data_IF_399657821043
#
_entry.id   IF_399657821043
#
_cell.length_a   1.000
_cell.length_b   1.000
_cell.length_c   1.000
_cell.angle_alpha   90.00
_cell.angle_beta   90.00
_cell.angle_gamma   90.00
#
_symmetry.space_group_name_H-M   'P 1'
#
loop_
_entity.id
_entity.type
_entity.pdbx_description
1 polymer ?
#
# COMPACT_ATOMS: atom_id res chain seq x y z
N UNK A 1 -21.57 33.41 6.07
CA UNK A 1 -21.89 32.23 5.09
C UNK A 1 -21.03 31.39 4.76
N UNK A 2 -19.65 30.70 4.75
CA UNK A 2 -19.19 29.96 3.88
C UNK A 2 -20.16 28.83 3.56
N UNK A 3 -20.41 28.73 2.90
CA UNK A 3 -21.27 27.92 2.43
C UNK A 3 -20.42 26.87 2.00
N UNK A 4 -21.06 25.01 3.05
CA UNK A 4 -20.68 23.83 2.85
C UNK A 4 -21.33 23.60 1.20
N UNK A 5 -20.17 23.21 0.48
CA UNK A 5 -20.29 22.21 -0.98
C UNK A 5 -20.78 21.13 -0.88
N UNK A 6 -21.31 20.65 0.32
CA UNK A 6 -22.12 19.27 0.35
C UNK A 6 -23.16 19.09 1.56
N UNK A 7 -23.73 18.20 1.23
CA UNK A 7 -25.43 17.65 2.11
C UNK A 7 -24.55 16.88 3.16
N UNK A 8 -25.55 16.88 4.21
CA UNK A 8 -25.27 15.58 5.39
C UNK A 8 -25.41 14.32 4.96
N UNK A 9 -25.74 14.24 3.95
CA UNK A 9 -26.02 12.44 3.30
C UNK A 9 -24.66 12.67 2.24
N UNK A 10 -24.39 13.45 2.34
CA UNK A 10 -22.76 12.88 1.30
C UNK A 10 -22.08 11.92 2.13
N UNK A 11 -20.92 11.79 0.83
CA UNK A 11 -19.57 10.61 0.77
C UNK A 11 -18.81 11.50 0.43
N UNK A 12 -17.88 11.27 1.67
CA UNK A 12 -16.44 12.43 1.29
C UNK A 12 -15.21 11.03 1.17
N UNK A 13 -14.49 11.77 -0.02
CA UNK A 13 -13.17 10.79 -0.11
C UNK A 13 -12.25 11.99 -0.30
N UNK A 14 -10.82 10.83 0.49
CA UNK A 14 -10.34 11.59 1.15
C UNK A 14 -8.69 10.72 1.03
N UNK A 15 -7.66 11.24 0.17
CA UNK A 15 -6.67 10.64 0.68
C UNK A 15 -6.88 8.76 0.32
N UNK A 16 -7.57 8.49 -1.39
CA UNK A 16 -8.07 7.30 -1.40
C UNK A 16 -7.46 7.32 -2.79
N UNK A 17 -6.64 6.15 -3.38
CA UNK A 17 -5.96 6.30 -4.76
C UNK A 17 -7.42 5.72 -5.64
N UNK A 18 -8.06 5.88 -6.36
CA UNK A 18 -9.26 5.86 -7.46
C UNK A 18 -8.86 6.73 -8.88
N UNK A 19 -9.30 5.74 -9.92
CA UNK A 19 -9.22 6.19 -10.93
C UNK A 19 -10.43 7.46 -11.59
N UNK A 20 -9.59 8.00 -12.07
CA UNK A 20 -10.65 9.53 -12.35
C UNK A 20 -12.30 9.12 -13.32
N UNK A 21 -11.74 8.04 -13.79
CA UNK A 21 -13.04 7.53 -14.64
C UNK A 21 -14.25 6.65 -13.33
N UNK A 22 -13.74 6.03 -12.08
CA UNK A 22 -14.52 5.70 -11.22
C UNK A 22 -14.83 6.57 -10.34
N UNK A 23 -14.06 7.59 -10.17
CA UNK A 23 -14.52 8.43 -9.22
C UNK A 23 -15.84 9.07 -9.84
N UNK A 24 -15.67 10.07 -11.21
CA UNK A 24 -16.93 10.27 -12.14
C UNK A 24 -18.35 9.63 -11.96
N UNK A 25 -17.78 8.08 -12.06
CA UNK A 25 -18.86 7.09 -12.35
C UNK A 25 -19.74 6.99 -11.05
N UNK A 26 -18.59 7.16 -9.82
CA UNK A 26 -19.56 7.33 -8.72
C UNK A 26 -20.30 8.75 -8.11
N UNK A 27 -19.48 9.94 -8.71
CA UNK A 27 -20.41 11.06 -8.82
C UNK A 27 -21.81 11.16 -9.34
N UNK A 28 -21.61 10.60 -11.10
CA UNK A 28 -22.98 10.82 -11.01
C UNK A 28 -23.72 9.89 -10.90
N UNK A 29 -23.80 8.42 -10.47
CA UNK A 29 -24.36 7.30 -10.11
C UNK A 29 -25.08 7.65 -8.85
N UNK A 30 -24.34 8.73 -8.02
CA UNK A 30 -24.92 9.11 -6.91
C UNK A 30 -25.54 10.19 -6.66
N UNK A 31 -26.21 11.04 -7.78
CA UNK A 31 -26.07 12.21 -7.61
C UNK A 31 -25.54 13.44 -7.09
N UNK A 32 -24.30 13.56 -7.42
CA UNK A 32 -22.95 13.78 -6.42
C UNK A 32 -22.93 14.04 -5.22
N UNK A 33 -23.89 12.71 -4.21
CA UNK A 33 -23.60 12.80 -3.22
C UNK A 33 -21.93 12.15 -2.48
N UNK A 34 -21.41 11.39 -3.60
CA UNK A 34 -19.69 10.85 -3.91
C UNK A 34 -19.26 12.10 -4.07
N UNK A 35 -18.50 12.77 -3.16
CA UNK A 35 -17.39 13.68 -3.69
C UNK A 35 -16.08 13.29 -3.12
N UNK A 36 -14.96 13.54 -4.02
CA UNK A 36 -13.79 14.07 -3.51
C UNK A 36 -13.95 14.97 -2.52
N UNK A 37 -12.63 14.86 -1.55
CA UNK A 37 -12.57 16.13 -0.68
C UNK A 37 -11.35 15.81 -0.07
N UNK A 38 -10.51 17.37 -0.26
CA UNK A 38 -9.23 17.42 -0.29
C UNK A 38 -8.92 18.83 0.79
N UNK A 39 -8.38 18.24 1.61
CA UNK A 39 -7.86 19.53 2.92
C UNK A 39 -6.64 19.47 2.72
N UNK A 40 -5.76 20.91 2.91
CA UNK A 40 -4.18 21.16 2.83
C UNK A 40 -3.77 20.37 3.71
N UNK A 41 -2.21 19.93 3.70
CA UNK A 41 -1.55 18.69 4.05
C UNK A 41 -0.37 19.92 5.26
N UNK A 42 -0.78 21.87 4.76
CA UNK A 42 0.03 22.43 5.83
C UNK A 42 -0.77 23.28 6.18
N UNK A 43 -0.59 23.98 7.61
CA UNK A 43 -1.44 24.18 8.84
C UNK A 43 -1.05 25.95 8.57
N UNK A 44 -1.71 26.93 8.91
CA UNK A 44 -1.72 28.14 8.52
C UNK A 44 -1.41 29.15 9.95
N UNK A 45 -0.91 28.40 11.34
CA UNK A 45 -0.32 29.07 12.03
C UNK A 45 1.44 28.73 12.31
N UNK A 46 1.59 29.87 13.26
CA UNK A 46 3.09 29.71 13.76
C UNK A 46 3.58 28.57 14.62
N UNK A 47 4.06 27.79 14.86
CA UNK A 47 3.81 26.53 16.10
C UNK A 47 4.34 27.41 17.13
N UNK A 48 3.62 27.15 18.35
CA UNK A 48 4.32 27.44 19.40
C UNK A 48 5.83 27.62 19.91
N UNK A 49 6.34 28.40 20.68
CA UNK A 49 7.99 28.96 21.20
C UNK A 49 8.01 28.45 22.08
N UNK A 50 7.40 28.34 22.88
CA UNK A 50 7.48 27.24 24.57
C UNK A 50 6.58 26.51 25.08
N UNK A 51 7.17 25.39 25.58
CA UNK A 51 6.73 24.11 25.63
C UNK A 51 5.89 23.96 26.43
N UNK A 52 4.32 23.01 26.21
CA UNK A 52 3.00 23.86 27.08
C UNK A 52 3.53 22.89 28.23
N UNK A 53 3.30 23.50 29.58
CA UNK A 53 3.71 23.12 30.63
C UNK A 53 3.37 21.75 31.51
N UNK A 54 2.13 21.00 30.80
CA UNK A 54 2.49 19.85 30.71
C UNK A 54 3.05 18.81 30.78
N UNK A 55 4.08 19.38 29.34
CA UNK A 55 5.15 18.34 28.16
C UNK A 55 5.89 18.26 29.38
N UNK A 56 6.41 18.27 30.60
CA UNK A 56 7.45 17.73 31.55
C UNK A 56 6.75 16.62 32.60
N UNK A 57 5.18 16.51 32.57
CA UNK A 57 4.59 15.81 33.41
C UNK A 57 4.04 14.31 32.47
N UNK A 58 4.77 14.34 31.40
CA UNK A 58 4.59 13.29 30.65
C UNK A 58 5.47 12.26 31.14
N UNK A 59 6.85 12.82 31.56
CA UNK A 59 7.67 11.84 32.35
C UNK A 59 7.59 11.10 33.50
N UNK A 60 6.35 11.82 34.43
CA UNK A 60 5.92 11.24 35.64
C UNK A 60 4.97 10.54 35.04
N UNK A 61 4.61 9.56 34.02
CA UNK A 61 2.95 9.51 34.38
C UNK A 61 3.47 7.92 35.05
N UNK A 62 2.06 7.78 35.57
CA UNK A 62 2.30 6.37 36.65
C UNK A 62 2.17 5.23 35.75
N UNK A 63 3.42 4.20 36.01
CA UNK A 63 3.61 2.82 34.80
C UNK A 63 4.01 1.53 35.70
N UNK A 64 3.52 0.66 35.18
CA UNK A 64 3.39 -0.74 36.08
C UNK A 64 4.77 -1.36 35.00
N UNK A 65 5.17 -0.96 34.14
CA UNK A 65 6.58 -1.77 33.61
C UNK A 65 7.67 -0.48 33.00
N UNK A 66 8.66 -1.53 33.21
CA UNK A 66 10.18 -0.58 32.55
C UNK A 66 9.95 -0.02 31.54
N UNK A 67 8.97 -0.98 30.16
CA UNK A 67 9.19 -0.35 28.98
C UNK A 67 8.51 1.03 28.78
N UNK A 68 7.35 1.32 29.77
CA UNK A 68 6.12 1.99 30.08
C UNK A 68 6.98 3.39 30.83
N UNK A 69 7.96 2.72 31.55
CA UNK A 69 8.69 4.13 31.94
C UNK A 69 9.46 4.60 31.19
N UNK A 70 10.47 3.46 30.55
CA UNK A 70 11.39 4.34 29.29
C UNK A 70 10.75 5.15 28.39
N UNK A 71 9.14 4.64 27.49
CA UNK A 71 8.45 5.35 27.10
C UNK A 71 8.06 7.15 27.38
N UNK A 72 7.11 6.75 28.68
CA UNK A 72 6.91 7.82 29.41
C UNK A 72 8.43 8.99 29.40
N UNK A 73 9.40 8.67 29.86
CA UNK A 73 10.46 9.56 30.11
C UNK A 73 10.90 9.75 28.40
N UNK A 74 10.15 9.32 27.50
CA UNK A 74 11.01 10.05 26.30
C UNK A 74 9.55 10.83 25.51
N UNK A 75 8.40 10.02 25.85
CA UNK A 75 7.54 11.50 25.43
C UNK A 75 8.12 13.37 25.62
N UNK A 76 8.25 14.04 26.57
CA UNK A 76 8.64 14.93 26.63
C UNK A 76 9.59 15.80 25.54
N UNK A 77 10.15 14.79 24.70
CA UNK A 77 11.28 15.27 23.56
C UNK A 77 11.03 14.23 22.36
N UNK A 78 9.79 13.49 22.32
CA UNK A 78 9.64 12.88 21.20
C UNK A 78 8.14 13.22 20.74
N UNK A 79 7.07 13.41 21.62
CA UNK A 79 6.13 13.72 21.44
C UNK A 79 5.46 14.97 20.49
N UNK A 80 5.03 14.74 19.22
CA UNK A 80 4.85 16.18 18.33
C UNK A 80 4.14 17.35 18.87
N UNK A 81 4.65 18.47 18.76
CA UNK A 81 3.91 19.69 19.52
C UNK A 81 2.45 19.38 19.27
N UNK A 82 2.63 19.48 17.82
CA UNK A 82 0.77 19.61 17.61
C UNK A 82 -0.11 18.98 18.01
N UNK A 83 -0.16 17.79 19.04
CA UNK A 83 -0.45 17.42 19.74
C UNK A 83 -0.75 17.67 21.26
N UNK A 84 0.37 18.79 21.85
CA UNK A 84 -0.12 19.32 22.67
C UNK A 84 0.03 20.57 23.01
N UNK A 85 0.81 21.29 22.70
CA UNK A 85 1.68 23.01 22.33
C UNK A 85 0.21 23.62 21.22
N UNK A 86 0.13 22.36 20.74
CA UNK A 86 -0.47 23.48 19.16
C UNK A 86 -1.66 23.03 19.11
N UNK A 87 -2.34 21.81 19.94
CA UNK A 87 -3.40 21.38 19.51
C UNK A 87 -4.84 22.03 19.40
N UNK A 88 -5.03 23.53 20.13
CA UNK A 88 -5.78 23.73 20.09
C UNK A 88 -6.31 24.93 19.33
N UNK A 89 -5.22 25.28 18.66
CA UNK A 89 -4.92 26.03 17.39
C UNK A 89 -4.82 25.37 16.30
N UNK A 90 -4.75 24.16 16.10
CA UNK A 90 -4.84 23.46 15.17
C UNK A 90 -6.38 23.00 15.34
N UNK A 91 -6.71 22.57 16.54
CA UNK A 91 -8.53 21.84 16.66
C UNK A 91 -9.13 23.14 15.98
N UNK A 92 -9.15 24.43 16.54
CA UNK A 92 -9.79 25.98 15.79
C UNK A 92 -9.64 26.41 14.38
N UNK A 93 -8.56 25.69 13.65
CA UNK A 93 -8.22 25.77 12.27
C UNK A 93 -9.17 24.79 11.68
N UNK A 94 -9.39 23.44 11.79
CA UNK A 94 -9.95 22.54 11.60
C UNK A 94 -11.76 22.66 11.32
N UNK A 95 -12.39 23.78 12.69
CA UNK A 95 -13.43 23.63 13.27
C UNK A 95 -14.30 24.22 11.81
N UNK A 96 -13.27 24.85 10.95
CA UNK A 96 -14.24 25.60 10.03
C UNK A 96 -14.31 25.01 8.70
N UNK A 97 -13.50 23.81 8.63
CA UNK A 97 -12.97 22.46 7.48
C UNK A 97 -13.97 21.85 7.77
N UNK A 98 -14.46 21.17 8.78
CA UNK A 98 -14.91 20.16 9.81
C UNK A 98 -16.19 19.69 9.25
N UNK A 99 -17.46 20.24 8.45
CA UNK A 99 -18.35 20.26 7.86
C UNK A 99 -19.15 19.23 8.05
N UNK A 100 -20.06 18.58 8.67
CA UNK A 100 -20.40 17.21 8.99
C UNK A 100 -21.05 16.32 7.69
N UNK A 101 -20.56 15.14 6.96
CA UNK A 101 -20.96 14.31 6.25
C UNK A 101 -21.57 13.39 6.73
N UNK A 102 -22.17 12.23 5.74
CA UNK A 102 -22.60 10.95 6.52
C UNK A 102 -21.49 10.65 6.42
N UNK A 103 -20.82 10.18 5.53
CA UNK A 103 -19.53 9.55 5.90
C UNK A 103 -18.42 10.23 5.89
N UNK A 104 -16.93 10.05 5.97
CA UNK A 104 -16.04 10.30 5.72
C UNK A 104 -15.05 9.02 5.37
N UNK A 105 -14.37 8.56 4.30
CA UNK A 105 -13.73 7.60 3.40
C UNK A 105 -12.39 7.98 3.64
N UNK A 106 -10.82 7.42 4.27
CA UNK A 106 -10.11 7.62 3.97
C UNK A 106 -9.37 6.19 3.46
N UNK A 107 -7.94 6.06 2.10
CA UNK A 107 -7.23 5.18 2.59
C UNK A 107 -5.64 5.65 3.31
N UNK A 108 -5.33 6.21 2.80
CA UNK A 108 -3.73 6.42 2.99
C UNK A 108 -3.85 7.75 4.60
N UNK A 109 -4.26 8.20 4.74
CA UNK A 109 -4.94 9.86 5.50
C UNK A 109 -4.79 9.81 6.68
N UNK A 110 -5.52 8.66 7.04
CA UNK A 110 -5.35 7.85 8.60
C UNK A 110 -4.17 7.89 9.19
N UNK A 111 -2.75 8.37 8.44
CA UNK A 111 -1.75 7.49 9.04
C UNK A 111 -0.58 8.97 8.71
N UNK A 112 -0.91 9.53 7.85
CA UNK A 112 -0.01 10.99 7.75
C UNK A 112 -0.86 12.10 7.13
N UNK A 113 -1.98 12.34 7.22
CA UNK A 113 -2.63 13.42 6.96
C UNK A 113 -3.05 14.36 8.15
N UNK A 114 -2.31 14.83 9.16
CA UNK A 114 -2.49 15.64 10.13
C UNK A 114 -4.07 16.33 9.75
N UNK A 115 -4.09 17.35 9.23
CA UNK A 115 -5.57 18.51 8.97
C UNK A 115 -6.78 17.49 9.04
N UNK A 116 -6.40 16.18 8.00
CA UNK A 116 -6.99 15.48 7.85
C UNK A 116 -7.91 14.70 9.11
N UNK A 117 -7.14 14.56 9.95
CA UNK A 117 -7.32 13.51 11.14
C UNK A 117 -7.98 14.20 11.76
N UNK A 118 -7.54 15.37 12.44
CA UNK A 118 -8.15 16.59 12.81
C UNK A 118 -9.47 16.85 12.63
N UNK A 119 -9.75 17.26 11.49
CA UNK A 119 -11.07 17.25 10.81
C UNK A 119 -12.10 16.12 10.70
N UNK A 120 -11.66 14.66 10.51
CA UNK A 120 -12.34 13.51 10.54
C UNK A 120 -12.43 13.28 12.50
N UNK A 121 -12.10 13.92 12.89
CA UNK A 121 -12.66 13.48 14.66
C UNK A 121 -13.30 14.90 14.84
N UNK A 122 -13.40 15.85 14.23
CA UNK A 122 -14.44 16.71 14.53
C UNK A 122 -15.83 16.38 13.72
N UNK A 123 -15.59 16.10 12.61
CA UNK A 123 -16.86 15.27 11.83
C UNK A 123 -17.54 14.29 12.72
N UNK A 124 -16.45 13.33 12.97
CA UNK A 124 -17.31 12.47 14.10
C UNK A 124 -17.91 12.63 15.54
N UNK A 125 -17.40 13.63 16.09
CA UNK A 125 -17.82 14.04 17.10
C UNK A 125 -19.22 14.75 16.51
N UNK A 126 -19.41 15.43 15.51
CA UNK A 126 -20.16 15.70 14.48
C UNK A 126 -21.70 14.90 13.91
N UNK A 127 -21.34 13.67 14.30
CA UNK A 127 -22.20 12.38 13.77
C UNK A 127 -21.61 11.69 12.19
N UNK A 128 -20.40 12.15 11.69
CA UNK A 128 -20.21 11.86 10.44
C UNK A 128 -19.19 10.30 10.88
N UNK A 129 -19.57 9.40 9.97
CA UNK A 129 -18.81 7.78 9.88
C UNK A 129 -17.79 7.99 9.38
N UNK A 130 -16.74 7.38 10.40
CA UNK A 130 -15.69 7.39 9.71
C UNK A 130 -15.18 5.39 8.72
N UNK A 131 -14.83 5.89 7.95
CA UNK A 131 -14.50 4.34 7.05
C UNK A 131 -13.39 4.77 6.62
N UNK A 132 -12.47 3.14 6.66
CA UNK A 132 -11.21 3.02 5.83
C UNK A 132 -10.76 2.24 4.85
N UNK A 133 -10.36 2.31 3.79
CA UNK A 133 -10.19 1.63 2.45
C UNK A 133 -8.64 1.04 2.48
N UNK A 134 -8.67 0.02 2.01
CA UNK A 134 -7.18 -0.83 1.80
C UNK A 134 -6.58 0.19 0.76
N UNK A 135 -5.20 0.56 1.16
CA UNK A 135 -4.76 1.76 0.03
C UNK A 135 -3.38 1.03 -0.69
N UNK A 136 -2.92 -0.45 -0.31
CA UNK A 136 -1.80 -1.20 -1.00
C UNK A 136 -1.65 -2.56 -0.70
N UNK A 137 -0.68 -3.20 -0.93
CA UNK A 137 -0.57 -4.28 -0.76
C UNK A 137 -0.22 -4.78 0.74
N UNK A 138 0.25 -5.92 1.32
CA UNK A 138 0.24 -6.26 2.53
C UNK A 138 -0.81 -6.11 3.36
N UNK A 139 -1.45 -5.73 3.25
CA UNK A 139 -2.98 -5.78 3.97
C UNK A 139 -3.19 -7.59 4.14
N UNK A 140 -4.11 -7.87 5.11
CA UNK A 140 -4.62 -9.29 5.11
C UNK A 140 -3.21 -10.16 4.87
N UNK A 141 -2.47 -9.79 4.66
CA UNK A 141 -1.51 -11.18 4.61
C UNK A 141 0.15 -10.78 5.92
N UNK A 142 0.28 -9.54 5.73
CA UNK A 142 1.67 -9.29 6.56
C UNK A 142 0.97 -9.92 8.36
N UNK A 143 1.98 -10.88 8.70
CA UNK A 143 1.65 -10.91 10.38
C UNK A 143 1.11 -10.32 11.03
N UNK A 144 2.12 -8.96 11.45
CA UNK A 144 1.61 -7.60 12.23
C UNK A 144 1.56 -6.19 11.07
N UNK A 145 1.00 -5.81 10.88
CA UNK A 145 0.85 -4.49 9.72
C UNK A 145 -0.30 -3.28 10.91
N UNK A 146 0.64 -2.49 11.44
CA UNK A 146 0.18 -1.64 12.43
C UNK A 146 -0.82 -0.59 11.31
N UNK A 147 -0.36 -0.27 9.54
CA UNK A 147 -1.88 0.67 9.57
C UNK A 147 -2.44 0.06 9.52
N UNK A 148 -3.09 -1.22 8.99
CA UNK A 148 -4.18 -1.78 9.07
C UNK A 148 -5.00 -2.22 10.35
N UNK A 149 -3.89 -2.41 11.64
CA UNK A 149 -4.73 -2.24 13.01
C UNK A 149 -5.12 -0.99 13.44
N UNK A 150 -4.45 0.07 13.05
CA UNK A 150 -4.88 1.07 13.47
C UNK A 150 -6.39 1.96 12.75
N UNK A 151 -6.27 1.33 11.34
CA UNK A 151 -7.52 1.60 10.57
C UNK A 151 -9.02 0.88 11.01
N UNK A 152 -8.21 -0.30 11.08
CA UNK A 152 -9.50 -1.59 11.66
C UNK A 152 -10.10 -1.17 13.52
N UNK A 153 -9.59 -0.51 13.75
CA UNK A 153 -9.80 0.41 15.11
C UNK A 153 -10.51 1.95 15.35
N UNK A 154 -9.81 2.69 14.11
CA UNK A 154 -10.78 3.89 14.17
C UNK A 154 -11.79 3.41 13.29
N UNK A 155 -12.23 3.26 12.26
CA UNK A 155 -13.15 2.99 11.49
C UNK A 155 -14.67 2.30 11.40
N UNK A 156 -15.61 2.68 11.26
CA UNK A 156 -16.84 1.95 11.81
C UNK A 156 -16.55 1.35 10.71
N UNK A 157 -16.06 1.04 9.55
CA UNK A 157 -16.22 0.33 8.53
C UNK A 157 -14.60 -0.10 7.32
N UNK A 158 -14.29 -1.14 7.47
CA UNK A 158 -12.92 -1.23 6.75
C UNK A 158 -13.08 -2.06 5.45
N UNK A 159 -13.00 -1.19 3.84
CA UNK A 159 -13.11 -2.16 3.07
C UNK A 159 -11.93 -2.70 2.50
N UNK A 160 -11.69 -4.00 2.13
CA UNK A 160 -10.53 -4.57 1.83
C UNK A 160 -10.67 -5.29 0.56
N UNK A 161 -9.50 -5.80 0.85
CA UNK A 161 -9.19 -6.13 -1.50
C UNK A 161 -9.13 -8.08 -1.54
N UNK A 162 -10.30 -8.51 -0.28
CA UNK A 162 -10.99 -9.57 -0.88
C UNK A 162 -10.94 -10.73 0.11
N UNK A 163 -10.21 -10.15 1.52
CA UNK A 163 -9.42 -11.44 2.56
C UNK A 163 -10.14 -10.93 3.82
N UNK A 164 -11.81 -10.29 3.64
CA UNK A 164 -12.53 -10.16 4.78
C UNK A 164 -13.58 -11.44 4.73
N UNK A 165 -13.37 -11.77 6.25
CA UNK A 165 -13.90 -13.18 6.53
C UNK A 165 -15.32 -13.10 6.77
N UNK A 166 -16.41 -14.21 7.07
CA UNK A 166 -17.47 -13.90 6.92
C UNK A 166 -18.11 -13.44 8.37
N UNK A 167 -17.06 -13.58 9.56
CA UNK A 167 -17.19 -13.46 10.99
C UNK A 167 -16.79 -11.73 11.16
N UNK A 168 -16.21 -10.97 10.34
CA UNK A 168 -15.85 -9.82 10.64
C UNK A 168 -17.24 -9.06 10.13
N UNK A 169 -17.93 -8.86 11.01
CA UNK A 169 -18.95 -6.99 10.26
C UNK A 169 -18.70 -5.57 9.85
N UNK A 170 -17.15 -5.84 10.68
CA UNK A 170 -16.77 -4.05 9.85
C UNK A 170 -15.75 -4.44 8.63
N UNK A 171 -15.61 -5.64 8.49
CA UNK A 171 -14.73 -5.62 6.96
C UNK A 171 -15.64 -6.40 5.36
N UNK A 172 -15.21 -5.31 4.46
CA UNK A 172 -15.92 -5.02 3.85
C UNK A 172 -15.14 -5.81 2.28
N UNK A 173 -15.37 -6.72 1.75
CA UNK A 173 -14.31 -6.92 0.26
C UNK A 173 -15.03 -5.93 -0.66
N UNK A 174 -14.21 -5.33 -1.21
CA UNK A 174 -14.21 -3.96 -2.01
C UNK A 174 -12.97 -4.37 -3.33
N UNK A 175 -14.14 -4.27 -4.37
CA UNK A 175 -13.23 -4.00 -5.77
C UNK A 175 -12.55 -2.90 -6.16
N UNK A 176 -11.05 -3.39 -6.27
CA UNK A 176 -9.95 -2.40 -6.43
C UNK A 176 -10.75 -1.01 -7.36
N UNK A 177 -10.43 0.37 -7.11
CA UNK A 177 -10.58 0.87 -8.11
C UNK A 177 -9.15 1.71 -8.86
N UNK A 178 -8.40 1.55 -8.08
CA UNK A 178 -6.64 1.72 -8.82
C UNK A 178 -6.64 1.20 -9.83
N UNK A 179 -6.64 -0.23 -10.30
CA UNK A 179 -6.58 -0.62 -11.57
C UNK A 179 -6.92 -0.57 -12.79
N UNK A 180 -5.99 0.21 -13.38
CA UNK A 180 -5.89 0.74 -15.24
C UNK A 180 -7.09 -0.28 -15.70
N UNK A 181 -7.84 0.82 -17.05
CA UNK A 181 -8.93 0.09 -17.26
C UNK A 181 -8.72 -1.26 -18.61
N UNK A 182 -7.24 -0.47 -18.48
CA UNK A 182 -6.75 -1.76 -20.26
C UNK A 182 -6.17 -2.58 -19.98
N UNK A 183 -6.58 -3.91 -20.35
CA UNK A 183 -6.11 -5.07 -20.38
C UNK A 183 -4.36 -5.29 -20.96
N UNK A 184 -3.83 -5.90 -20.20
CA UNK A 184 -2.51 -6.73 -20.39
C UNK A 184 -2.78 -6.77 -21.75
N UNK A 185 -1.62 -6.41 -22.72
CA UNK A 185 -1.23 -6.63 -24.03
C UNK A 185 0.30 -7.19 -24.39
N UNK A 186 0.76 -8.07 -24.65
CA UNK A 186 2.23 -8.03 -24.67
C UNK A 186 2.31 -7.37 -26.25
N UNK A 187 3.26 -6.66 -25.90
CA UNK A 187 3.99 -5.38 -26.81
C UNK A 187 4.61 -5.73 -27.96
N UNK A 188 4.90 -7.10 -27.97
CA UNK A 188 5.99 -7.95 -29.00
C UNK A 188 7.71 -7.24 -28.01
N UNK A 189 7.96 -6.41 -27.25
CA UNK A 189 8.84 -5.65 -26.87
C UNK A 189 9.73 -7.02 -25.89
N UNK A 190 11.12 -6.75 -26.20
CA UNK A 190 11.76 -7.99 -25.48
C UNK A 190 12.65 -7.53 -24.02
N UNK A 191 11.09 -6.88 -23.27
CA UNK A 191 11.46 -6.16 -21.70
C UNK A 191 11.49 -6.99 -20.53
N UNK A 192 12.79 -7.43 -19.61
CA UNK A 192 12.48 -7.81 -18.58
C UNK A 192 12.19 -6.76 -17.54
N UNK A 193 10.83 -7.14 -17.36
CA UNK A 193 11.57 -5.48 -16.02
C UNK A 193 11.20 -6.05 -15.19
N UNK A 194 12.69 -5.72 -14.29
CA UNK A 194 12.79 -6.18 -12.65
C UNK A 194 12.22 -4.92 -12.23
N UNK A 195 11.51 -5.02 -11.10
CA UNK A 195 10.65 -4.04 -9.94
C UNK A 195 11.36 -4.27 -8.97
N UNK A 196 12.41 -3.65 -7.93
CA UNK A 196 12.76 -3.65 -6.67
C UNK A 196 11.94 -2.51 -5.58
N UNK A 197 11.99 -2.89 -4.36
CA UNK A 197 11.62 -2.07 -3.41
C UNK A 197 12.90 -1.30 -2.40
N UNK A 198 12.52 -0.53 -1.64
CA UNK A 198 13.70 0.05 -0.93
C UNK A 198 13.25 0.88 0.84
N UNK A 199 13.76 0.63 1.88
CA UNK A 199 12.89 0.91 2.70
C UNK A 199 13.88 2.01 3.35
N UNK A 200 13.70 2.91 4.37
CA UNK A 200 14.87 3.48 5.58
C UNK A 200 15.48 2.54 6.09
N UNK A 201 17.03 3.03 5.93
CA UNK A 201 18.31 2.24 6.87
C UNK A 201 17.65 1.47 8.25
N UNK A 202 17.12 2.67 9.01
CA UNK A 202 16.83 2.89 10.48
C UNK A 202 14.90 2.14 10.64
N UNK A 203 15.05 1.35 11.56
CA UNK A 203 13.59 0.89 11.95
C UNK A 203 12.04 2.22 12.03
N UNK A 204 11.67 2.42 10.72
CA UNK A 204 10.62 3.15 11.21
C UNK A 204 9.12 2.53 11.77
N UNK A 205 9.05 1.03 12.20
CA UNK A 205 7.92 0.77 12.26
C UNK A 205 7.93 -0.93 12.63
N UNK A 206 7.45 -1.21 13.81
CA UNK A 206 7.77 -2.45 14.05
C UNK A 206 6.22 -3.21 13.29
N UNK A 207 7.08 -3.80 11.47
CA UNK A 207 5.84 -4.53 11.20
C UNK A 207 6.51 -6.17 10.45
N UNK A 208 5.80 -6.78 10.12
CA UNK A 208 6.38 -8.50 9.60
C UNK A 208 6.92 -7.90 7.92
N UNK A 209 8.20 -7.11 7.98
CA UNK A 209 8.92 -6.98 7.15
C UNK A 209 10.53 -6.86 7.01
N UNK A 210 11.15 -6.99 6.15
CA UNK A 210 12.33 -6.69 6.55
C UNK A 210 12.46 -5.34 7.06
N UNK A 211 13.87 -5.44 7.69
CA UNK A 211 14.07 -4.32 8.97
C UNK A 211 15.29 -3.86 9.10
N UNK A 212 15.66 -2.89 8.85
CA UNK A 212 17.17 -2.27 9.51
C UNK A 212 18.02 -3.08 8.80
N UNK A 213 19.26 -3.84 9.95
CA UNK A 213 20.31 -4.01 9.29
C UNK A 213 20.13 -5.69 7.99
N UNK A 214 19.02 -5.99 8.22
CA UNK A 214 18.76 -6.99 6.81
C UNK A 214 18.50 -6.90 5.65
N UNK A 215 18.15 -5.16 5.33
CA UNK A 215 18.11 -5.28 3.91
C UNK A 215 18.91 -5.18 3.35
N UNK A 216 20.62 -5.29 4.02
CA UNK A 216 21.77 -5.52 2.92
C UNK A 216 21.31 -7.08 2.09
N UNK A 217 20.95 -8.36 3.45
CA UNK A 217 20.35 -9.50 2.78
C UNK A 217 19.36 -9.29 1.49
N UNK A 218 18.56 -8.43 1.50
CA UNK A 218 17.35 -7.88 0.42
C UNK A 218 18.24 -7.69 -0.72
N UNK A 219 19.89 -6.53 -0.81
CA UNK A 219 20.29 -6.22 -1.81
C UNK A 219 21.38 -7.10 -2.31
N UNK A 220 21.55 -8.01 -1.33
CA UNK A 220 22.68 -9.48 -1.70
C UNK A 220 21.34 -10.17 -2.32
N UNK A 221 20.28 -10.28 -2.42
CA UNK A 221 19.32 -11.74 -3.24
C UNK A 221 18.83 -11.04 -4.83
N UNK A 222 18.73 -9.67 -4.72
CA UNK A 222 19.13 -8.48 -5.58
C UNK A 222 20.15 -9.28 -6.61
N UNK A 223 21.26 -9.08 -6.57
CA UNK A 223 22.73 -9.33 -7.09
C UNK A 223 22.72 -10.91 -7.04
N UNK A 224 22.52 -11.40 -6.44
CA UNK A 224 22.38 -13.21 -6.67
C UNK A 224 21.13 -13.39 -8.05
N UNK A 225 20.03 -12.72 -8.26
CA UNK A 225 19.41 -12.85 -8.93
C UNK A 225 20.17 -12.38 -10.61
N UNK A 226 20.90 -11.43 -10.75
CA UNK A 226 21.09 -10.93 -11.48
C UNK A 226 21.91 -11.87 -12.12
N UNK A 227 23.00 -12.06 -11.41
CA UNK A 227 24.29 -13.60 -11.62
C UNK A 227 24.15 -14.08 -12.38
N UNK A 228 22.87 -15.27 -11.74
CA UNK A 228 22.63 -16.11 -12.23
C UNK A 228 21.97 -16.30 -13.31
N UNK A 229 21.35 -14.70 -13.74
CA UNK A 229 20.51 -14.45 -15.07
C UNK A 229 21.63 -14.74 -16.46
N UNK A 230 21.31 -15.18 -17.32
CA UNK A 230 21.39 -15.81 -18.87
C UNK A 230 22.07 -14.35 -19.44
N UNK A 231 23.39 -14.20 -19.80
CA UNK A 231 23.90 -13.11 -20.23
C UNK A 231 22.86 -12.15 -21.56
N UNK A 232 22.26 -12.96 -22.32
CA UNK A 232 20.91 -12.69 -23.14
C UNK A 232 20.10 -11.79 -22.22
N UNK A 233 19.47 -12.36 -21.04
CA UNK A 233 18.64 -11.74 -20.56
C UNK A 233 18.64 -10.86 -19.63
N UNK A 234 20.10 -10.24 -19.47
CA UNK A 234 20.70 -9.33 -18.52
C UNK A 234 20.63 -8.33 -19.61
N UNK A 235 20.62 -8.17 -20.80
CA UNK A 235 20.91 -7.09 -22.02
C UNK A 235 19.10 -6.67 -21.79
N UNK A 236 18.48 -7.50 -21.52
CA UNK A 236 17.19 -7.15 -21.78
C UNK A 236 16.40 -6.63 -20.38
N UNK A 237 17.15 -6.62 -19.66
CA UNK A 237 16.70 -6.20 -18.06
C UNK A 237 16.82 -4.74 -18.35
N UNK A 238 15.32 -4.34 -17.41
CA UNK A 238 15.38 -3.19 -17.37
C UNK A 238 15.19 -3.29 -15.88
N UNK A 239 15.56 -2.57 -15.09
CA UNK A 239 15.90 -2.27 -13.62
C UNK A 239 15.04 -1.09 -12.84
N UNK A 240 13.93 -1.31 -12.49
CA UNK A 240 12.95 -0.45 -11.79
C UNK A 240 12.97 -0.44 -10.51
N UNK A 241 13.89 0.83 -10.06
CA UNK A 241 14.33 1.03 -8.18
C UNK A 241 13.56 1.67 -7.56
N UNK A 242 13.11 1.20 -6.46
CA UNK A 242 12.04 1.87 -5.56
C UNK A 242 12.25 3.42 -5.88
N UNK A 243 11.20 4.14 -5.54
CA UNK A 243 11.08 5.74 -5.63
C UNK A 243 12.43 6.80 -5.52
N UNK A 244 12.31 6.02 -4.13
CA UNK A 244 13.24 6.80 -2.92
C UNK A 244 14.67 5.64 -2.33
N UNK A 245 15.68 6.29 -2.79
CA UNK A 245 16.95 5.33 -2.88
C UNK A 245 17.30 4.60 -1.08
N UNK A 246 17.03 5.43 -0.24
CA UNK A 246 17.64 5.40 1.40
C UNK A 246 18.84 5.53 1.25
N UNK A 247 19.40 6.19 0.20
CA UNK A 247 21.08 5.78 0.29
C UNK A 247 21.69 4.24 0.19
N UNK A 248 20.71 4.03 0.07
CA UNK A 248 20.89 2.42 -0.53
C UNK A 248 22.01 2.07 -1.61
N UNK A 249 21.97 3.01 -2.64
CA UNK A 249 22.92 2.93 -3.80
C UNK A 249 22.59 1.86 -4.77
N UNK A 250 21.32 1.96 -4.81
CA UNK A 250 20.30 0.25 -5.25
C UNK A 250 21.19 0.05 -6.87
N UNK A 251 21.11 1.07 -7.33
CA UNK A 251 21.88 1.00 -9.11
C UNK A 251 22.92 0.49 -9.21
N UNK A 252 23.71 1.42 -8.40
CA UNK A 252 25.23 1.42 -8.47
C UNK A 252 25.79 -0.18 -8.20
N UNK A 253 24.57 -0.99 -7.06
CA UNK A 253 24.93 -1.92 -6.59
C UNK A 253 24.74 -3.09 -7.89
N UNK A 254 23.65 -2.70 -8.28
CA UNK A 254 23.68 -3.92 -10.03
C UNK A 254 24.25 -3.40 -11.15
N UNK A 255 25.14 -2.46 -11.18
CA UNK A 255 26.16 -1.72 -12.28
C UNK A 255 27.00 -2.42 -12.31
N UNK A 256 27.42 -2.70 -10.62
CA UNK A 256 28.90 -3.17 -10.61
C UNK A 256 28.75 -4.50 -11.06
N UNK A 257 27.71 -5.78 -10.91
CA UNK A 257 27.53 -6.88 -11.74
C UNK A 257 27.07 -7.06 -13.08
N UNK A 258 26.05 -5.99 -13.62
CA UNK A 258 25.63 -6.17 -14.54
C UNK A 258 25.99 -4.53 -15.16
N UNK A 259 26.95 -4.28 -15.90
CA UNK A 259 27.70 -2.74 -16.27
C UNK A 259 26.78 -2.46 -17.36
N UNK A 260 25.96 -2.99 -18.16
CA UNK A 260 25.00 -2.97 -19.32
C UNK A 260 23.73 -2.56 -18.42
N UNK A 261 23.43 -2.69 -17.38
CA UNK A 261 21.90 -2.85 -16.89
C UNK A 261 21.10 -1.66 -16.65
N UNK A 262 20.12 -1.71 -17.75
CA UNK A 262 18.96 -0.52 -17.94
C UNK A 262 18.17 0.12 -17.17
N UNK A 263 18.19 1.16 -16.60
CA UNK A 263 17.13 1.73 -15.37
C UNK A 263 15.84 2.34 -15.63
N UNK A 264 14.71 1.92 -15.17
CA UNK A 264 13.65 2.86 -15.91
C UNK A 264 13.34 4.03 -14.84
N UNK A 265 13.23 5.15 -16.19
CA UNK A 265 13.04 6.24 -15.66
C UNK A 265 11.44 6.77 -15.65
N UNK A 266 10.51 6.08 -16.40
CA UNK A 266 9.21 6.26 -16.58
C UNK A 266 8.45 7.04 -15.22
N UNK A 267 8.33 7.74 -15.53
CA UNK A 267 7.01 8.36 -13.94
C UNK A 267 6.11 7.58 -13.51
N UNK A 268 5.17 6.67 -14.48
CA UNK A 268 4.30 5.72 -14.41
C UNK A 268 4.89 4.36 -14.82
N UNK A 269 5.03 3.55 -13.59
CA UNK A 269 5.28 2.12 -13.78
C UNK A 269 4.43 1.61 -14.56
N UNK A 270 2.76 1.78 -14.86
CA UNK A 270 1.94 1.33 -15.47
C UNK A 270 2.73 1.29 -16.82
N UNK A 271 2.90 2.38 -18.07
CA UNK A 271 3.80 2.48 -18.72
C UNK A 271 4.38 1.50 -19.05
N UNK A 272 5.69 1.10 -18.09
CA UNK A 272 6.85 -0.18 -18.62
C UNK A 272 5.66 -1.66 -18.38
N UNK A 273 5.13 -1.55 -17.26
CA UNK A 273 4.49 -2.71 -17.55
C UNK A 273 3.65 -3.32 -18.31
N UNK A 274 3.30 -2.57 -19.22
CA UNK A 274 2.48 -3.02 -20.12
C UNK A 274 3.00 -3.18 -21.35
N UNK A 275 4.31 -2.56 -21.02
CA UNK A 275 5.28 -3.02 -22.87
C UNK A 275 6.69 -4.07 -21.62
N UNK A 276 6.51 -4.42 -20.98
CA UNK A 276 7.57 -5.91 -20.07
C UNK A 276 6.52 -6.80 -20.89
N UNK A 277 7.50 -7.85 -21.29
CA UNK A 277 7.17 -9.55 -21.81
C UNK A 277 7.13 -10.02 -20.00
N UNK A 278 7.84 -10.20 -19.45
CA UNK A 278 7.85 -10.50 -18.36
C UNK A 278 8.31 -9.53 -17.10
N UNK A 279 7.43 -9.56 -16.12
CA UNK A 279 7.93 -8.61 -14.83
C UNK A 279 8.55 -9.88 -14.02
N UNK A 280 9.47 -9.68 -13.00
CA UNK A 280 10.33 -9.88 -12.13
C UNK A 280 10.28 -8.93 -10.76
N UNK A 281 9.53 -9.60 -9.84
CA UNK A 281 9.21 -8.40 -8.25
C UNK A 281 9.89 -9.33 -7.17
N UNK A 282 10.88 -8.71 -6.58
CA UNK A 282 11.27 -9.43 -5.35
C UNK A 282 10.54 -8.88 -4.08
N UNK A 283 8.90 -8.08 -3.96
CA UNK A 283 8.84 -7.85 -2.63
C UNK A 283 7.35 -8.28 -2.97
N UNK A 284 6.74 -8.14 -1.90
CA UNK A 284 5.10 -8.53 -1.62
C UNK A 284 4.18 -7.09 -1.46
N UNK A 285 4.80 -6.54 -2.28
CA UNK A 285 3.62 -5.14 -2.01
C UNK A 285 2.93 -4.66 -3.67
N UNK A 286 1.97 -3.72 -3.56
CA UNK A 286 1.05 -3.25 -4.62
C UNK A 286 1.76 -3.79 -5.61
N UNK A 287 2.55 -3.31 -6.62
CA UNK A 287 3.08 -4.08 -7.65
C UNK A 287 2.85 -5.59 -8.05
N UNK A 288 3.11 -6.47 -7.56
CA UNK A 288 2.99 -7.72 -7.95
C UNK A 288 1.10 -7.67 -7.74
N UNK A 289 0.63 -7.54 -6.72
CA UNK A 289 -1.57 -7.49 -6.66
C UNK A 289 -1.51 -6.71 -8.43
N UNK A 290 -0.81 -5.59 -8.74
CA UNK A 290 -1.32 -5.15 -10.21
C UNK A 290 -0.89 -6.26 -10.78
N UNK A 291 -0.01 -6.98 -10.87
CA UNK A 291 0.52 -7.56 -12.26
C UNK A 291 -0.64 -8.79 -12.23
N UNK A 292 -0.86 -9.46 -11.04
CA UNK A 292 -1.60 -10.70 -11.02
C UNK A 292 -3.05 -10.16 -11.55
N UNK A 293 -3.81 -9.44 -10.58
CA UNK A 293 -4.89 -8.74 -11.25
C UNK A 293 -5.12 -8.17 -12.51
N UNK A 294 -4.31 -7.54 -13.66
CA UNK A 294 -4.08 -7.14 -14.52
C UNK A 294 -3.73 -8.46 -15.79
N UNK A 295 -3.68 -9.80 -15.34
CA UNK A 295 -3.07 -11.07 -16.10
C UNK A 295 -1.90 -10.66 -16.59
N UNK A 296 -0.98 -9.84 -16.15
CA UNK A 296 0.31 -9.84 -16.56
C UNK A 296 1.39 -11.05 -16.37
N UNK A 297 1.91 -11.57 -16.88
CA UNK A 297 3.10 -12.69 -16.70
C UNK A 297 3.68 -11.95 -15.61
N UNK A 298 4.04 -13.15 -14.39
CA UNK A 298 5.23 -12.28 -13.24
C UNK A 298 5.65 -13.30 -12.51
N UNK A 299 6.84 -13.02 -12.34
CA UNK A 299 7.76 -13.86 -11.90
C UNK A 299 8.09 -13.39 -10.31
N UNK A 300 7.61 -13.39 -9.00
CA UNK A 300 8.43 -13.34 -7.78
C UNK A 300 8.87 -13.98 -7.13
N UNK A 301 10.07 -13.60 -6.12
CA UNK A 301 11.26 -13.97 -5.28
C UNK A 301 11.00 -12.94 -3.88
N UNK A 302 10.46 -13.60 -3.06
CA UNK A 302 11.12 -12.78 -1.19
C UNK A 302 10.81 -13.92 -0.34
N UNK A 303 11.55 -13.55 0.57
CA UNK A 303 10.80 -14.13 1.97
C UNK A 303 9.55 -14.39 2.42
N UNK A 304 9.00 -15.49 1.97
CA UNK A 304 8.07 -15.73 2.37
C UNK A 304 7.47 -16.53 3.20
N UNK A 305 8.31 -16.81 4.34
CA UNK A 305 8.06 -17.79 5.69
C UNK A 305 7.19 -17.19 6.29
N UNK A 306 6.32 -18.58 6.70
CA UNK A 306 5.12 -18.06 7.76
C UNK A 306 5.23 -17.35 8.53
N UNK A 307 6.55 -17.14 9.32
CA UNK A 307 6.96 -16.12 10.50
C UNK A 307 6.08 -14.85 9.92
N UNK A 308 6.30 -13.98 8.90
CA UNK A 308 5.97 -12.99 7.97
C UNK A 308 4.60 -12.81 7.38
N UNK A 309 4.19 -13.93 7.33
CA UNK A 309 2.78 -14.36 6.74
C UNK A 309 1.80 -14.39 7.98
N UNK A 310 0.46 -14.25 7.59
CA UNK A 310 -0.84 -14.29 8.26
C UNK A 310 -1.04 -15.94 8.03
N UNK A 311 -1.44 -16.48 9.07
CA UNK A 311 -2.11 -18.09 8.44
C UNK A 311 -3.22 -18.15 7.66
N UNK A 312 -4.11 -17.12 8.23
CA UNK A 312 -5.17 -16.92 6.67
C UNK A 312 -4.60 -16.91 5.29
N UNK A 313 -3.57 -16.05 4.90
CA UNK A 313 -3.05 -15.66 3.99
C UNK A 313 -2.04 -17.25 3.43
N UNK A 314 -1.19 -17.84 4.20
CA UNK A 314 -0.17 -19.06 3.91
C UNK A 314 -0.54 -19.75 2.53
N UNK A 315 -1.97 -20.39 2.65
CA UNK A 315 -2.23 -21.39 1.79
C UNK A 315 -2.27 -21.01 0.22
N UNK A 316 -2.57 -19.40 0.25
CA UNK A 316 -2.07 -18.60 -0.68
C UNK A 316 -0.97 -18.50 -1.88
N UNK A 317 -0.20 -18.43 -0.76
CA UNK A 317 1.22 -18.35 -1.08
C UNK A 317 1.70 -19.33 -1.08
N UNK A 318 1.65 -20.61 -1.26
CA UNK A 318 1.65 -21.91 -1.27
C UNK A 318 0.97 -22.13 -2.75
N UNK A 319 0.18 -21.67 -2.86
CA UNK A 319 -0.81 -21.77 -4.48
C UNK A 319 0.75 -21.30 -5.46
N UNK A 320 0.89 -19.72 -4.92
CA UNK A 320 1.81 -19.09 -5.79
C UNK A 320 2.88 -20.05 -6.56
N UNK A 321 3.50 -20.49 -5.30
CA UNK A 321 4.56 -21.77 -5.03
C UNK A 321 4.26 -22.66 -5.97
N UNK A 322 3.34 -23.27 -6.14
CA UNK A 322 3.13 -24.66 -6.47
C UNK A 322 2.75 -24.25 -8.51
N UNK A 323 2.52 -23.02 -8.41
CA UNK A 323 2.11 -22.41 -9.86
C UNK A 323 3.88 -22.15 -10.67
N UNK A 324 4.45 -22.13 -9.88
CA UNK A 324 5.84 -21.55 -10.09
C UNK A 324 6.21 -19.67 -10.62
N UNK A 325 4.85 -19.20 -9.76
CA UNK A 325 5.19 -17.89 -9.69
C UNK A 325 5.48 -17.08 -8.30
N UNK A 326 5.74 -18.30 -7.82
CA UNK A 326 6.61 -17.20 -6.29
C UNK A 326 7.46 -18.04 -5.95
N UNK A 327 8.50 -18.31 -5.32
CA UNK A 327 9.85 -18.30 -5.75
C UNK A 327 10.42 -18.00 -3.40
N UNK A 328 10.89 -18.81 -2.73
CA UNK A 328 11.70 -18.70 -1.58
C UNK A 328 13.22 -17.93 -1.94
N UNK A 329 13.74 -18.17 -3.03
CA UNK A 329 14.84 -17.65 -3.27
C UNK A 329 15.13 -17.19 -4.56
N UNK A 330 16.27 -16.14 -5.09
CA UNK A 330 16.86 -15.84 -6.13
C UNK A 330 17.41 -16.48 -7.70
N UNK A 331 17.54 -17.36 -7.22
CA UNK A 331 18.46 -18.30 -8.05
C UNK A 331 17.38 -19.16 -8.82
N UNK A 332 16.23 -20.10 -8.09
CA UNK A 332 15.12 -20.54 -8.54
C UNK A 332 14.28 -19.51 -9.55
N UNK A 333 13.94 -18.23 -9.22
CA UNK A 333 13.69 -17.40 -9.67
C UNK A 333 14.36 -17.12 -11.22
N UNK A 334 15.25 -17.10 -11.15
CA UNK A 334 16.14 -16.71 -12.35
C UNK A 334 15.79 -18.02 -13.20
N UNK A 335 16.17 -18.77 -12.92
CA UNK A 335 15.69 -20.30 -13.70
C UNK A 335 14.55 -20.12 -13.96
N UNK A 336 13.25 -20.10 -13.60
CA UNK A 336 12.17 -19.85 -14.01
C UNK A 336 11.65 -19.06 -15.13
N UNK A 337 12.73 -17.64 -15.14
CA UNK A 337 12.70 -16.66 -15.64
C UNK A 337 12.91 -17.26 -16.91
N UNK A 338 14.51 -17.83 -16.57
CA UNK A 338 15.11 -17.98 -17.97
C UNK A 338 14.27 -19.15 -19.25
N UNK A 339 13.37 -20.11 -18.21
CA UNK A 339 12.87 -21.25 -18.64
C UNK A 339 12.11 -20.72 -19.83
N UNK A 340 10.93 -19.43 -18.99
CA UNK A 340 9.85 -19.05 -19.75
C UNK A 340 10.24 -18.02 -20.65
N UNK A 341 11.03 -17.26 -20.48
CA UNK A 341 11.58 -16.27 -21.38
C UNK A 341 11.46 -16.00 -23.06
N UNK A 342 11.39 -17.18 -23.38
CA UNK A 342 11.06 -17.33 -25.37
C UNK A 342 9.40 -17.61 -25.20
N UNK A 343 8.89 -17.60 -24.58
CA UNK A 343 7.23 -17.11 -24.66
C UNK A 343 6.60 -17.21 -23.21
N UNK A 344 6.67 -16.23 -22.52
CA UNK A 344 6.32 -16.18 -20.95
C UNK A 344 4.58 -16.36 -20.89
N UNK A 345 4.10 -16.06 -22.16
CA UNK A 345 2.13 -16.40 -22.30
C UNK A 345 1.52 -17.36 -22.20
N UNK A 346 2.61 -18.75 -23.06
CA UNK A 346 2.51 -19.52 -23.01
C UNK A 346 2.29 -20.68 -21.79
N UNK A 347 3.33 -20.59 -21.13
CA UNK A 347 3.53 -20.68 -19.70
C UNK A 347 2.03 -20.01 -18.92
N UNK A 348 2.46 -18.64 -18.99
CA UNK A 348 1.24 -17.86 -18.14
C UNK A 348 -0.29 -17.95 -18.71
N UNK A 349 -0.25 -18.51 -19.72
CA UNK A 349 -1.61 -19.01 -20.22
C UNK A 349 -2.27 -20.07 -19.33
N UNK A 350 -1.30 -21.46 -18.75
CA UNK A 350 -1.88 -22.81 -18.56
C UNK A 350 -2.32 -22.52 -17.41
N UNK A 351 -3.67 -23.66 -17.91
CA UNK A 351 -5.23 -23.63 -17.18
C UNK A 351 -4.72 -23.51 -15.32
N UNK A 352 -3.89 -24.11 -14.99
CA UNK A 352 -3.55 -24.26 -13.21
C UNK A 352 -3.02 -23.09 -12.76
N UNK A 353 -2.17 -22.49 -13.63
CA UNK A 353 -1.02 -20.89 -13.54
C UNK A 353 -2.68 -19.80 -13.26
N UNK A 354 -3.45 -19.95 -14.39
CA UNK A 354 -4.25 -19.21 -14.26
C UNK A 354 -5.52 -19.12 -13.04
N UNK A 355 -5.61 -20.45 -13.12
CA UNK A 355 -6.52 -20.80 -11.94
C UNK A 355 -6.04 -20.40 -10.37
N UNK A 356 -5.09 -20.80 -9.95
CA UNK A 356 -4.57 -20.18 -9.01
C UNK A 356 -4.10 -18.61 -9.16
N UNK A 357 -3.88 -18.38 -9.79
CA UNK A 357 -3.97 -16.40 -9.95
C UNK A 357 -5.23 -16.36 -9.81
N UNK A 358 -6.24 -16.33 -10.09
CA UNK A 358 -7.75 -16.00 -10.07
C UNK A 358 -8.25 -16.32 -8.72
N UNK A 359 -7.65 -17.49 -7.90
CA UNK A 359 -8.12 -17.39 -6.48
C UNK A 359 -7.32 -16.74 -5.86
N UNK A 360 -5.86 -16.24 -5.83
CA UNK A 360 -5.42 -15.78 -5.21
C UNK A 360 -5.65 -13.65 -5.40
N UNK A 361 -6.13 -13.45 -6.50
CA UNK A 361 -6.77 -12.09 -6.64
C UNK A 361 -7.97 -12.20 -6.06
N UNK A 362 -9.34 -13.06 -6.51
CA UNK A 362 -10.19 -13.36 -5.43
C UNK A 362 -10.43 -12.98 -3.94
N UNK A 363 -9.06 -13.65 -3.50
CA UNK A 363 -8.57 -13.34 -1.81
C UNK A 363 -8.11 -11.92 -1.55
N UNK A 364 -6.76 -11.15 -2.52
CA UNK A 364 -5.87 -10.69 -2.40
C UNK A 364 -5.68 -9.15 -3.09
N UNK A 365 -6.13 -9.41 -4.53
CA UNK A 365 -6.47 -8.28 -5.27
C UNK A 365 -8.08 -8.34 -5.91
N UNK A 366 -8.97 -8.47 -4.86
CA UNK A 366 -10.22 -8.38 -5.41
C UNK A 366 -10.85 -7.57 -6.63
N UNK A 367 -10.96 -7.68 -7.80
CA UNK A 367 -11.58 -7.00 -8.70
C UNK A 367 -13.48 -7.21 -9.28
N UNK A 368 -14.04 -6.58 -9.71
CA UNK A 368 -15.35 -7.29 -10.10
C UNK A 368 -15.92 -6.26 -10.92
N UNK A 369 -16.74 -6.70 -12.04
CA UNK A 369 -17.80 -5.88 -12.64
C UNK A 369 -18.54 -5.52 -11.87
N UNK A 370 -19.06 -5.69 -10.78
CA UNK A 370 -20.28 -5.18 -10.04
C UNK A 370 -19.80 -4.14 -8.75
N UNK A 371 -18.12 -3.60 -9.06
CA UNK A 371 -17.72 -2.94 -8.16
C UNK A 371 -18.57 -1.73 -7.63
N UNK A 372 -19.46 -1.12 -8.85
CA UNK A 372 -20.08 -0.25 -8.22
C UNK A 372 -21.39 -0.22 -7.46
N UNK A 373 -21.83 -1.36 -7.30
CA UNK A 373 -22.98 -1.88 -6.19
C UNK A 373 -22.28 -2.15 -5.05
N UNK A 374 -20.82 -2.85 -4.70
CA UNK A 374 -20.52 -3.33 -3.50
C UNK A 374 -19.57 -2.07 -2.91
N UNK A 375 -19.32 -1.00 -3.46
CA UNK A 375 -19.18 0.27 -3.22
C UNK A 375 -20.42 1.38 -2.87
N UNK A 376 -21.31 1.45 -3.46
CA UNK A 376 -22.61 2.19 -3.27
C UNK A 376 -23.46 1.02 -1.53
N UNK A 377 -22.87 -0.29 -1.56
CA UNK A 377 -23.36 -1.22 -0.27
C UNK A 377 -22.57 -0.59 0.56
N UNK A 378 -21.46 -0.36 0.80
CA UNK A 378 -20.22 0.00 1.59
C UNK A 378 -20.21 1.44 2.11
N UNK A 379 -20.78 2.10 1.19
CA UNK A 379 -21.21 3.82 2.01
C UNK A 379 -22.08 3.56 2.47
N UNK A 380 -23.63 3.30 2.21
CA UNK A 380 -24.55 3.34 3.14
C UNK A 380 -25.44 2.50 3.61
N UNK A 381 -24.51 1.23 3.70
CA UNK A 381 -24.91 0.13 4.82
C UNK A 381 -23.64 0.30 6.37
#
# INVERSE_FOLDING_TARGET
>A
MRRCLWGRNSVLLSDIIIRQSALRYLQIRSLLRVMPWVVSRQWDFEPARNPHEDRQRLATLDVDTEFRGLLSGALPQELPRLYLEDYHTAQAEIEDVAEPAAVLVSGSGWHGHERMKFAGAEMRLRGTRLMSVQHGGSYGVKAQMPPETHERRLADRFGVWGWATKRGKRLANLPRLDLPATPYKNSGESILLFVGTSHPRFICRFQSSVLGPTWQEYYDWQQRFVEVLPKNLQRSLLYRPYCWDYDWDQVARLEAIAPEIQVDTAENIDSTLQRARLVVIDHNETTLLNCLARDIPVVAYFDSRPANIRDSASPYFDMLRQARILFDGPEAAAEQVADVWDDPIAWWQQQAVQDIRRDFCKQHSFTSKRWYRLWQQFFWT
#
